data_IF_698821388727
#
_entry.id   IF_698821388727
#
_cell.length_a   1.000
_cell.length_b   1.000
_cell.length_c   1.000
_cell.angle_alpha   90.00
_cell.angle_beta   90.00
_cell.angle_gamma   90.00
#
_symmetry.space_group_name_H-M   'P 1'
#
loop_
_entity.id
_entity.type
_entity.pdbx_description
1 polymer ?
#
# COMPACT_ATOMS: atom_id res chain seq x y z
N UNK A 1 24.09 21.64 78.35
CA UNK A 1 25.07 21.03 78.41
C UNK A 1 25.54 20.25 76.97
N UNK A 2 26.46 20.60 76.25
CA UNK A 2 27.43 21.10 74.87
C UNK A 2 27.30 19.80 73.90
N UNK A 3 26.49 19.59 72.72
CA UNK A 3 26.54 18.78 71.88
C UNK A 3 27.85 18.68 70.86
N UNK A 4 28.73 17.92 71.40
CA UNK A 4 29.85 17.90 70.90
C UNK A 4 29.54 17.12 69.56
N UNK A 5 30.14 18.45 68.29
CA UNK A 5 30.34 18.14 67.21
C UNK A 5 31.61 16.77 66.72
N UNK A 6 30.64 15.79 66.13
CA UNK A 6 31.40 14.48 66.30
C UNK A 6 32.11 14.80 64.59
N UNK A 7 33.12 15.10 64.08
CA UNK A 7 34.01 15.39 62.54
C UNK A 7 34.19 13.96 61.90
N UNK A 8 33.57 12.74 62.83
CA UNK A 8 33.83 11.66 62.36
C UNK A 8 32.37 11.52 61.33
N UNK A 9 31.22 11.70 61.74
CA UNK A 9 29.99 11.37 61.34
C UNK A 9 29.84 12.09 60.01
N UNK A 10 30.53 13.17 59.58
CA UNK A 10 30.61 14.06 58.54
C UNK A 10 31.63 13.51 57.59
N UNK A 11 32.67 12.79 57.97
CA UNK A 11 33.59 12.59 57.21
C UNK A 11 32.92 11.07 56.59
N UNK A 12 32.38 10.14 57.13
CA UNK A 12 31.48 9.32 56.59
C UNK A 12 30.35 9.25 55.37
N UNK A 13 29.61 10.40 55.80
CA UNK A 13 28.64 10.96 54.89
C UNK A 13 29.43 11.67 53.86
N UNK A 14 30.31 12.04 53.45
CA UNK A 14 31.31 12.16 52.54
C UNK A 14 31.68 11.26 51.46
N UNK A 15 31.97 10.62 52.42
CA UNK A 15 32.57 8.95 51.49
C UNK A 15 31.31 8.36 50.97
N UNK A 16 30.20 8.21 51.70
CA UNK A 16 28.65 7.71 50.83
C UNK A 16 28.46 8.55 50.12
N UNK A 17 28.71 10.09 50.27
CA UNK A 17 28.17 10.09 48.54
C UNK A 17 29.46 10.47 47.39
N UNK A 18 30.39 10.73 47.36
CA UNK A 18 31.71 10.11 46.50
C UNK A 18 31.49 8.78 46.11
N UNK A 19 31.04 7.81 46.87
CA UNK A 19 30.49 6.56 46.71
C UNK A 19 29.43 6.21 45.62
N UNK A 20 28.25 6.77 45.95
CA UNK A 20 27.20 6.55 45.57
C UNK A 20 26.96 8.07 43.89
N UNK A 21 27.89 8.80 43.95
CA UNK A 21 28.74 9.58 42.87
C UNK A 21 29.33 9.27 41.59
N UNK A 22 29.98 8.28 41.98
CA UNK A 22 31.04 7.24 41.53
C UNK A 22 30.04 6.39 40.99
N UNK A 23 29.64 5.67 41.63
CA UNK A 23 28.03 4.29 41.09
C UNK A 23 27.25 4.89 39.90
N UNK A 24 26.35 6.32 39.65
CA UNK A 24 25.90 6.40 39.38
C UNK A 24 26.80 6.75 38.00
N UNK A 25 27.63 7.21 38.23
CA UNK A 25 28.42 7.46 36.84
C UNK A 25 28.93 6.46 36.17
N UNK A 26 29.41 5.44 36.56
CA UNK A 26 29.46 4.25 36.39
C UNK A 26 28.34 3.72 35.67
N UNK A 27 27.31 3.87 36.12
CA UNK A 27 25.72 3.41 35.66
C UNK A 27 25.69 3.81 34.49
N UNK A 28 25.84 5.48 34.22
CA UNK A 28 25.81 6.65 33.13
C UNK A 28 26.78 5.82 32.29
N UNK A 29 28.38 5.82 32.69
CA UNK A 29 29.14 4.86 31.55
C UNK A 29 28.73 3.48 30.99
N UNK A 30 28.30 3.09 31.57
CA UNK A 30 27.65 1.79 31.30
C UNK A 30 26.53 1.57 30.26
N UNK A 31 25.15 2.38 30.63
CA UNK A 31 24.71 2.89 29.30
C UNK A 31 24.91 3.55 28.44
N UNK A 32 26.15 4.64 27.88
CA UNK A 32 26.80 4.95 27.05
C UNK A 32 27.45 3.85 26.44
N UNK A 33 28.39 2.51 26.95
CA UNK A 33 28.98 1.68 26.23
C UNK A 33 28.30 0.29 26.21
N UNK A 34 27.13 0.16 27.03
CA UNK A 34 26.54 -0.79 26.55
C UNK A 34 25.99 -0.86 25.25
N UNK A 35 26.33 -1.84 24.20
CA UNK A 35 26.11 -2.01 22.48
C UNK A 35 24.61 -1.75 22.67
N UNK A 36 23.69 -0.93 22.55
CA UNK A 36 22.60 -0.60 22.23
C UNK A 36 22.19 -1.28 20.44
N UNK A 37 22.21 -2.34 20.51
CA UNK A 37 21.97 -3.10 19.02
C UNK A 37 22.30 -4.20 18.76
N UNK A 38 21.86 -5.47 18.93
CA UNK A 38 22.44 -6.05 17.95
C UNK A 38 22.25 -5.92 16.50
N UNK A 39 23.40 -5.37 15.75
CA UNK A 39 23.18 -5.16 14.41
C UNK A 39 23.18 -6.50 13.66
N UNK A 40 21.94 -6.44 13.00
CA UNK A 40 21.36 -7.33 12.16
C UNK A 40 23.24 -7.45 11.41
N UNK A 41 23.73 -8.25 11.43
CA UNK A 41 24.84 -8.36 10.21
C UNK A 41 24.25 -9.68 9.49
N UNK A 42 23.49 -9.39 8.77
CA UNK A 42 23.47 -10.44 7.17
C UNK A 42 24.32 -10.70 6.06
N UNK A 43 25.21 -12.10 6.85
CA UNK A 43 25.93 -12.46 5.64
C UNK A 43 25.09 -13.21 4.95
N UNK A 44 25.34 -13.34 3.34
CA UNK A 44 25.46 -14.38 2.62
C UNK A 44 25.81 -15.89 3.06
N UNK A 45 24.85 -16.97 3.24
CA UNK A 45 24.80 -17.89 3.50
C UNK A 45 26.14 -18.59 2.37
N UNK A 46 27.01 -19.46 2.50
CA UNK A 46 27.76 -20.57 1.38
C UNK A 46 26.40 -21.18 1.12
N UNK A 47 26.60 -21.39 -0.29
CA UNK A 47 25.77 -22.62 -1.31
C UNK A 47 25.23 -23.56 -0.64
N UNK A 48 26.05 -24.18 0.26
CA UNK A 48 25.97 -25.57 1.16
C UNK A 48 25.45 -25.00 2.46
N UNK A 49 25.19 -23.87 2.72
CA UNK A 49 24.69 -23.65 4.31
C UNK A 49 23.30 -22.98 3.88
N UNK A 50 22.82 -22.79 2.41
CA UNK A 50 21.46 -22.10 1.90
C UNK A 50 20.42 -23.12 2.23
N UNK A 51 19.44 -23.07 2.53
CA UNK A 51 18.51 -23.86 2.60
C UNK A 51 17.65 -23.75 1.25
N UNK A 52 17.46 -24.82 0.66
CA UNK A 52 16.34 -24.67 -0.90
C UNK A 52 15.28 -24.58 -0.05
N UNK A 53 14.66 -23.52 -1.14
CA UNK A 53 13.42 -22.93 -1.66
C UNK A 53 12.74 -23.67 -2.24
N UNK A 54 11.27 -24.38 -1.06
CA UNK A 54 10.79 -25.37 -2.32
C UNK A 54 10.47 -24.86 -3.52
N UNK A 55 10.14 -25.05 -4.77
CA UNK A 55 9.59 -24.25 -5.47
C UNK A 55 7.83 -25.01 -5.82
N UNK A 56 7.10 -23.65 -5.80
CA UNK A 56 5.59 -23.91 -5.87
C UNK A 56 5.28 -23.82 -7.23
N UNK A 57 4.68 -25.24 -8.17
CA UNK A 57 4.09 -25.37 -9.09
C UNK A 57 2.91 -25.48 -9.12
N UNK A 58 2.30 -24.60 -10.06
CA UNK A 58 1.13 -23.85 -10.47
C UNK A 58 1.17 -24.51 -11.77
N UNK A 59 -0.34 -25.59 -11.99
CA UNK A 59 -0.74 -25.91 -13.28
C UNK A 59 -1.71 -25.08 -14.12
N UNK A 60 -1.60 -25.62 -15.83
CA UNK A 60 -2.34 -24.92 -16.60
C UNK A 60 -3.84 -24.67 -16.16
N UNK A 61 -4.70 -26.07 -15.31
CA UNK A 61 -5.48 -25.53 -15.29
C UNK A 61 -5.96 -24.89 -13.82
N UNK A 62 -4.95 -24.67 -12.58
CA UNK A 62 -5.43 -24.05 -11.77
C UNK A 62 -5.04 -21.95 -12.17
N UNK A 63 -4.62 -21.94 -13.08
CA UNK A 63 -3.99 -20.65 -13.80
C UNK A 63 -5.49 -20.16 -14.77
N UNK A 64 -5.93 -21.41 -15.23
CA UNK A 64 -7.00 -21.06 -15.74
C UNK A 64 -8.01 -20.53 -15.15
N UNK A 65 -8.51 -21.25 -13.57
CA UNK A 65 -9.51 -21.43 -12.54
C UNK A 65 -8.94 -19.56 -11.88
N UNK A 66 -7.66 -19.47 -11.79
CA UNK A 66 -7.04 -18.20 -11.15
C UNK A 66 -6.73 -18.56 -9.88
N UNK A 67 -5.14 -18.14 -9.87
CA UNK A 67 -4.70 -18.73 -8.33
C UNK A 67 -3.96 -17.63 -7.98
N UNK A 68 -3.93 -17.30 -7.12
CA UNK A 68 -2.90 -16.04 -6.08
C UNK A 68 -1.42 -16.97 -5.87
N UNK A 69 -0.43 -16.46 -6.28
CA UNK A 69 0.63 -16.45 -5.94
C UNK A 69 0.83 -16.25 -4.44
N UNK A 70 1.86 -17.23 -4.19
CA UNK A 70 1.97 -16.64 -3.09
C UNK A 70 2.99 -15.85 -2.79
N UNK A 71 3.59 -15.34 -1.48
CA UNK A 71 4.74 -13.86 -1.73
C UNK A 71 6.10 -14.65 -0.88
N UNK A 72 7.09 -14.33 -1.13
CA UNK A 72 8.42 -14.47 -0.88
C UNK A 72 8.91 -16.11 -1.11
N UNK A 73 7.92 -16.94 -2.54
CA UNK A 73 8.16 -17.97 -2.44
C UNK A 73 8.70 -18.07 -4.27
N UNK A 74 9.32 -19.05 -4.41
CA UNK A 74 9.79 -19.29 -5.98
C UNK A 74 8.83 -20.48 -6.91
N UNK A 75 8.12 -19.54 -7.60
CA UNK A 75 6.89 -20.45 -8.34
C UNK A 75 7.25 -20.60 -9.66
N UNK A 76 6.93 -21.42 -10.39
CA UNK A 76 7.18 -21.58 -11.77
C UNK A 76 5.22 -22.19 -11.92
N UNK A 77 4.96 -21.62 -12.89
CA UNK A 77 3.68 -21.34 -13.78
C UNK A 77 3.71 -21.85 -15.03
N UNK A 78 2.82 -22.82 -15.31
CA UNK A 78 2.84 -23.12 -16.73
C UNK A 78 1.44 -22.80 -17.44
N UNK A 79 1.55 -21.99 -18.65
CA UNK A 79 0.77 -21.23 -18.73
C UNK A 79 -0.16 -22.08 -20.51
N UNK A 80 -1.53 -22.56 -20.68
CA UNK A 80 -2.42 -22.91 -21.30
C UNK A 80 -2.06 -22.64 -22.54
N UNK A 81 -1.93 -23.34 -23.60
CA UNK A 81 -1.81 -23.28 -25.03
C UNK A 81 -2.78 -22.93 -25.08
N UNK A 82 -4.33 -22.76 -25.01
CA UNK A 82 -5.19 -21.97 -25.39
C UNK A 82 -5.28 -21.22 -24.93
N UNK A 83 -5.09 -20.08 -23.66
CA UNK A 83 -4.65 -18.85 -23.38
C UNK A 83 -4.13 -18.19 -24.25
N UNK A 84 -4.54 -17.42 -24.75
CA UNK A 84 -4.38 -16.47 -26.00
C UNK A 84 -2.98 -15.13 -25.84
N UNK A 85 -3.85 -14.85 -24.51
CA UNK A 85 -2.85 -13.69 -23.74
C UNK A 85 -3.58 -13.95 -22.63
N UNK A 86 -2.52 -13.75 -21.56
CA UNK A 86 -2.72 -12.35 -20.00
C UNK A 86 -2.03 -11.87 -20.10
N UNK A 87 -3.46 -11.07 -19.43
CA UNK A 87 -2.71 -9.49 -19.40
C UNK A 87 -2.34 -9.02 -17.79
N UNK A 88 -1.89 -8.83 -17.14
CA UNK A 88 -1.20 -8.84 -15.75
C UNK A 88 -1.08 -6.55 -16.26
N UNK A 89 -2.18 -6.05 -15.72
CA UNK A 89 -1.81 -4.94 -15.35
C UNK A 89 -1.63 -4.24 -13.90
N UNK A 90 -0.53 -4.12 -13.94
CA UNK A 90 0.01 -3.79 -13.03
C UNK A 90 -0.56 -2.40 -12.49
N UNK A 91 -1.40 -2.03 -11.91
CA UNK A 91 -2.09 -0.86 -11.31
C UNK A 91 -1.78 -0.43 -10.27
N UNK A 92 -0.42 -0.01 -10.14
CA UNK A 92 0.07 0.38 -9.36
C UNK A 92 -0.44 1.96 -8.33
N UNK A 93 -0.98 1.86 -7.60
CA UNK A 93 -1.25 2.99 -6.71
C UNK A 93 0.14 3.45 -5.97
N UNK A 94 -0.15 4.37 -5.13
CA UNK A 94 1.16 4.67 -4.25
C UNK A 94 1.74 3.27 -3.45
N UNK A 95 1.27 2.33 -2.90
CA UNK A 95 1.63 0.97 -2.33
C UNK A 95 2.22 0.18 -3.62
N UNK A 96 1.85 0.24 -4.79
CA UNK A 96 2.01 -0.81 -5.99
C UNK A 96 3.14 -0.76 -6.29
N UNK A 97 3.89 0.67 -6.61
CA UNK A 97 5.18 0.71 -7.13
C UNK A 97 6.74 0.79 -6.33
N UNK A 98 5.91 0.12 -4.63
CA UNK A 98 7.13 -0.79 -4.05
C UNK A 98 7.19 -2.06 -4.02
N UNK A 99 6.33 -2.67 -4.21
CA UNK A 99 6.22 -4.40 -4.77
C UNK A 99 7.45 -4.82 -5.23
N UNK A 100 8.11 -5.71 -4.90
CA UNK A 100 9.29 -5.87 -5.67
C UNK A 100 8.98 -7.55 -5.91
N UNK A 101 8.98 -7.66 -7.72
CA UNK A 101 8.73 -9.08 -8.26
C UNK A 101 9.93 -8.78 -9.27
N UNK A 102 9.96 -10.05 -9.76
CA UNK A 102 10.89 -10.46 -11.14
C UNK A 102 10.43 -11.82 -11.24
N UNK A 103 10.41 -11.88 -12.81
CA UNK A 103 10.31 -13.27 -13.55
C UNK A 103 10.55 -13.45 -15.08
N UNK A 104 10.69 -14.86 -15.12
CA UNK A 104 11.60 -14.52 -16.49
C UNK A 104 10.76 -15.97 -17.40
N UNK A 105 10.39 -15.69 -18.73
CA UNK A 105 9.65 -16.75 -19.38
C UNK A 105 10.22 -16.92 -20.11
N UNK A 106 10.42 -18.83 -20.41
CA UNK A 106 11.13 -19.17 -21.73
C UNK A 106 9.51 -18.88 -22.47
N UNK A 107 10.60 -19.40 -23.96
CA UNK A 107 9.13 -19.30 -25.39
C UNK A 107 8.52 -20.49 -25.36
N UNK A 108 7.60 -20.54 -26.12
CA UNK A 108 6.87 -22.09 -26.06
C UNK A 108 7.38 -23.55 -27.06
N UNK A 109 8.64 -22.62 -28.13
CA UNK A 109 9.49 -23.45 -28.80
C UNK A 109 10.67 -23.56 -27.95
N UNK A 110 10.67 -23.99 -26.73
CA UNK A 110 11.82 -23.67 -25.81
C UNK A 110 12.26 -25.36 -25.62
N UNK A 111 13.53 -25.50 -26.65
CA UNK A 111 14.22 -26.26 -26.61
C UNK A 111 15.66 -26.31 -25.91
N UNK A 112 15.95 -26.95 -25.08
CA UNK A 112 16.89 -27.13 -24.09
C UNK A 112 18.32 -27.67 -24.70
N UNK A 113 18.02 -28.61 -25.74
CA UNK A 113 19.15 -28.86 -26.50
C UNK A 113 19.95 -27.45 -27.97
N UNK A 114 18.87 -27.24 -27.86
CA UNK A 114 19.14 -25.76 -28.74
C UNK A 114 19.56 -24.55 -28.35
N UNK A 115 19.03 -24.68 -27.14
CA UNK A 115 19.31 -22.93 -26.27
C UNK A 115 20.98 -22.90 -26.22
N UNK A 116 21.42 -24.29 -25.77
CA UNK A 116 22.80 -24.53 -25.26
C UNK A 116 23.80 -23.60 -26.79
N UNK A 117 23.18 -23.97 -27.75
CA UNK A 117 23.80 -23.40 -29.13
C UNK A 117 23.88 -22.16 -29.53
N UNK A 118 22.87 -21.45 -28.98
CA UNK A 118 22.50 -19.95 -29.28
C UNK A 118 22.97 -19.15 -28.51
N UNK A 119 23.45 -17.92 -28.81
CA UNK A 119 24.02 -16.78 -28.15
C UNK A 119 22.72 -15.84 -27.64
N UNK A 120 22.98 -15.94 -25.86
CA UNK A 120 21.99 -15.20 -25.26
C UNK A 120 20.87 -16.11 -25.02
N UNK A 121 20.36 -15.44 -23.40
CA UNK A 121 19.79 -16.24 -22.73
C UNK A 121 18.08 -16.55 -23.26
N UNK A 122 17.56 -17.43 -23.30
CA UNK A 122 16.71 -17.66 -24.22
C UNK A 122 15.18 -17.03 -23.79
N UNK A 123 14.23 -16.44 -23.90
CA UNK A 123 13.33 -16.00 -22.77
C UNK A 123 12.86 -14.28 -22.61
N UNK A 124 12.16 -13.92 -21.72
CA UNK A 124 11.82 -12.55 -21.82
C UNK A 124 11.55 -12.78 -20.07
N UNK A 125 12.73 -12.05 -19.87
CA UNK A 125 12.86 -10.72 -18.07
C UNK A 125 11.69 -9.93 -17.89
N UNK A 126 11.28 -9.90 -16.97
CA UNK A 126 10.25 -8.85 -16.19
C UNK A 126 10.61 -8.62 -15.29
N UNK A 127 10.62 -7.09 -14.73
CA UNK A 127 11.31 -6.33 -13.67
C UNK A 127 10.00 -5.88 -13.39
N UNK A 128 9.70 -5.61 -11.61
CA UNK A 128 8.68 -4.45 -11.18
C UNK A 128 9.32 -3.34 -11.89
N UNK A 129 8.63 -2.00 -11.20
CA UNK A 129 9.66 -0.85 -11.24
C UNK A 129 10.04 -0.73 -10.26
N UNK A 130 9.80 -1.01 -9.09
CA UNK A 130 10.66 -1.24 -7.82
C UNK A 130 12.03 -1.90 -7.89
N UNK A 131 11.95 -3.32 -8.03
CA UNK A 131 12.87 -3.79 -8.87
C UNK A 131 14.36 -3.25 -9.67
N UNK A 132 13.66 -2.55 -10.52
CA UNK A 132 14.70 -1.60 -11.85
C UNK A 132 15.13 -0.87 -11.15
N UNK A 133 14.42 -0.09 -9.92
CA UNK A 133 14.80 1.54 -9.31
C UNK A 133 15.78 1.04 -8.37
N UNK A 134 15.64 -0.15 -7.64
CA UNK A 134 17.16 -0.64 -6.68
C UNK A 134 18.30 -1.30 -7.23
N UNK A 135 17.86 -1.54 -8.68
CA UNK A 135 18.71 -1.92 -9.09
C UNK A 135 19.77 -1.41 -10.03
N UNK A 136 18.90 0.12 -10.63
CA UNK A 136 20.03 1.26 -10.84
C UNK A 136 20.40 1.92 -10.02
N UNK A 137 19.78 1.97 -8.93
CA UNK A 137 20.84 2.47 -7.67
C UNK A 137 21.58 1.94 -6.95
N UNK A 138 21.11 0.63 -7.06
CA UNK A 138 22.87 -0.36 -6.89
C UNK A 138 23.95 -0.28 -7.74
N UNK A 139 23.47 -0.31 -8.88
CA UNK A 139 24.46 0.17 -9.99
C UNK A 139 24.96 1.19 -9.73
N UNK A 140 24.54 2.21 -9.66
CA UNK A 140 25.27 3.42 -9.75
C UNK A 140 25.91 3.80 -8.51
N UNK A 141 25.64 3.11 -6.76
CA UNK A 141 26.17 2.86 -5.74
C UNK A 141 27.44 2.36 -6.29
N UNK A 142 27.73 1.18 -6.51
CA UNK A 142 28.47 0.48 -7.04
C UNK A 142 29.73 0.95 -7.87
N UNK A 143 29.18 1.37 -9.13
CA UNK A 143 30.05 2.41 -9.95
C UNK A 143 30.83 3.79 -9.34
N UNK A 144 30.21 4.72 -8.52
CA UNK A 144 30.73 5.88 -7.77
C UNK A 144 31.82 4.72 -6.62
N UNK A 145 31.59 3.71 -6.19
CA UNK A 145 33.07 3.08 -5.16
C UNK A 145 33.52 2.32 -5.88
N UNK A 146 33.64 2.23 -7.38
CA UNK A 146 34.76 1.69 -8.48
C UNK A 146 35.45 2.54 -9.13
N UNK A 147 34.75 3.88 -8.82
CA UNK A 147 35.77 4.82 -9.63
C UNK A 147 36.01 6.01 -8.56
N UNK A 148 37.39 5.50 -8.30
CA UNK A 148 38.52 6.59 -7.59
C UNK A 148 38.90 7.69 -8.63
N UNK A 149 37.97 8.52 -8.23
CA UNK A 149 38.24 10.16 -8.75
C UNK A 149 39.81 10.08 -8.59
N UNK A 150 40.51 10.54 -9.53
CA UNK A 150 41.85 11.70 -10.03
C UNK A 150 41.80 12.92 -10.21
N UNK A 151 40.29 13.24 -10.55
CA UNK A 151 40.65 14.34 -11.15
C UNK A 151 39.32 15.23 -10.41
N UNK A 152 39.33 16.54 -9.98
CA UNK A 152 37.87 17.36 -9.18
C UNK A 152 36.86 17.21 -10.11
N UNK A 153 35.55 16.66 -10.03
CA UNK A 153 34.40 16.97 -10.88
C UNK A 153 33.44 18.45 -10.18
N UNK A 154 32.78 19.02 -11.22
CA UNK A 154 33.01 20.36 -11.01
C UNK A 154 31.17 20.12 -10.58
N UNK A 155 30.78 21.19 -9.89
CA UNK A 155 29.40 20.88 -8.98
C UNK A 155 28.47 20.96 -9.96
N UNK A 156 28.24 21.11 -11.75
CA UNK A 156 27.25 20.72 -12.38
C UNK A 156 27.49 19.68 -12.88
N UNK A 157 28.07 18.62 -12.49
CA UNK A 157 28.03 16.86 -12.66
C UNK A 157 27.28 16.81 -11.23
N UNK A 158 27.67 17.10 -10.57
CA UNK A 158 27.31 16.49 -9.27
C UNK A 158 25.77 17.19 -9.00
N UNK A 159 25.40 17.77 -9.17
CA UNK A 159 24.08 18.43 -9.52
C UNK A 159 23.20 17.85 -10.45
N UNK A 160 23.32 16.98 -11.44
CA UNK A 160 22.44 16.33 -12.52
C UNK A 160 21.57 15.64 -11.77
N UNK A 161 20.90 16.10 -11.18
CA UNK A 161 19.88 14.83 -10.26
C UNK A 161 18.70 15.48 -11.20
N UNK A 162 18.22 14.31 -12.37
CA UNK A 162 16.85 14.43 -13.08
C UNK A 162 15.91 14.37 -12.76
N UNK A 163 15.03 15.18 -12.32
CA UNK A 163 13.77 14.84 -11.68
C UNK A 163 12.82 14.27 -12.54
N UNK A 164 13.00 13.28 -12.21
CA UNK A 164 11.93 11.59 -12.66
C UNK A 164 10.70 12.26 -12.32
N UNK A 165 9.90 13.33 -13.27
CA UNK A 165 8.49 13.33 -13.24
C UNK A 165 7.77 12.03 -13.37
N UNK A 166 7.15 11.62 -11.77
CA UNK A 166 6.70 11.20 -11.61
C UNK A 166 5.54 10.24 -12.37
N UNK A 167 5.44 9.85 -13.36
CA UNK A 167 4.47 10.01 -14.66
C UNK A 167 3.96 8.27 -14.08
N UNK A 168 2.42 8.16 -13.93
CA UNK A 168 1.71 7.07 -13.56
C UNK A 168 2.06 5.66 -14.44
N UNK A 169 2.98 5.26 -14.59
CA UNK A 169 3.86 4.10 -15.76
C UNK A 169 2.75 2.60 -15.46
N UNK A 170 1.92 2.53 -16.23
CA UNK A 170 1.03 1.04 -16.59
C UNK A 170 1.87 0.38 -17.23
N UNK A 171 2.33 -0.45 -16.40
CA UNK A 171 3.42 -1.63 -17.01
C UNK A 171 2.36 -2.94 -17.15
N UNK A 172 2.56 -3.18 -18.48
CA UNK A 172 1.48 -4.24 -19.14
C UNK A 172 2.85 -5.29 -19.25
N UNK A 173 2.57 -6.54 -18.34
CA UNK A 173 3.14 -7.71 -18.43
C UNK A 173 2.28 -9.04 -19.45
N UNK A 174 2.83 -8.95 -20.40
CA UNK A 174 1.69 -9.99 -21.62
C UNK A 174 2.50 -11.35 -21.44
N UNK A 175 2.21 -12.34 -20.52
CA UNK A 175 1.78 -13.76 -21.24
C UNK A 175 1.04 -14.49 -22.14
N UNK A 176 1.66 -15.47 -23.03
CA UNK A 176 1.18 -15.64 -23.92
C UNK A 176 0.77 -17.33 -23.62
N UNK A 177 0.23 -18.04 -24.20
CA UNK A 177 -0.15 -19.74 -23.97
C UNK A 177 1.29 -20.22 -24.51
N UNK A 178 1.47 -21.53 -23.77
CA UNK A 178 2.63 -22.70 -23.79
C UNK A 178 3.88 -22.45 -23.34
N UNK A 179 3.94 -21.11 -22.63
CA UNK A 179 5.15 -20.61 -21.97
C UNK A 179 4.69 -21.08 -20.33
N UNK A 180 6.15 -21.72 -20.19
CA UNK A 180 6.83 -21.62 -18.52
C UNK A 180 7.34 -20.64 -17.87
N UNK A 181 7.11 -19.71 -17.00
CA UNK A 181 7.49 -18.82 -16.26
C UNK A 181 7.74 -18.83 -15.17
N UNK A 182 8.84 -18.49 -14.42
CA UNK A 182 9.21 -19.03 -13.36
C UNK A 182 8.81 -17.16 -12.84
N UNK A 183 8.55 -17.38 -11.48
CA UNK A 183 7.96 -15.75 -11.09
C UNK A 183 8.37 -15.65 -9.34
N UNK A 184 9.08 -14.69 -9.08
CA UNK A 184 9.30 -14.20 -7.39
C UNK A 184 8.65 -13.10 -7.14
N UNK A 185 7.80 -13.38 -5.97
CA UNK A 185 7.00 -11.83 -5.52
C UNK A 185 7.43 -11.51 -4.12
N UNK A 186 7.31 -10.09 -3.86
CA UNK A 186 7.14 -10.16 -2.53
C UNK A 186 6.02 -9.84 -1.75
N UNK A 187 4.83 -9.94 -2.17
CA UNK A 187 3.77 -9.51 -2.49
C UNK A 187 2.79 -10.69 -3.17
N UNK A 188 1.78 -11.20 -2.28
CA UNK A 188 0.35 -12.12 -3.33
C UNK A 188 0.51 -11.52 -4.73
N UNK A 189 0.30 -12.38 -5.46
CA UNK A 189 -0.05 -12.34 -6.91
C UNK A 189 -1.11 -12.71 -7.21
N UNK A 190 -2.17 -12.28 -8.00
CA UNK A 190 -3.68 -13.05 -8.55
C UNK A 190 -2.87 -13.01 -9.91
N UNK A 191 -3.34 -14.12 -10.31
CA UNK A 191 -3.00 -14.37 -12.30
C UNK A 191 -4.20 -15.73 -12.44
N UNK A 192 -4.20 -15.05 -13.42
CA UNK A 192 -6.01 -15.25 -14.31
C UNK A 192 -6.18 -15.15 -15.24
N UNK A 193 -7.43 -15.24 -16.02
CA UNK A 193 -8.22 -14.91 -17.02
C UNK A 193 -8.97 -13.95 -15.95
N UNK A 194 -9.16 -12.95 -17.00
CA UNK A 194 -10.00 -11.40 -16.68
C UNK A 194 -10.90 -11.02 -17.95
N UNK A 195 -12.41 -11.68 -17.55
CA UNK A 195 -13.00 -11.67 -18.52
C UNK A 195 -13.84 -10.74 -19.36
N UNK A 196 -14.15 -9.41 -18.60
CA UNK A 196 -14.80 -8.26 -18.81
C UNK A 196 -13.88 -7.02 -19.05
N UNK A 197 -11.98 -7.35 -18.50
CA UNK A 197 -11.17 -6.44 -18.17
C UNK A 197 -11.26 -5.43 -17.23
N UNK A 198 -11.42 -5.71 -16.23
CA UNK A 198 -11.50 -4.64 -15.07
C UNK A 198 -10.55 -4.50 -14.49
N UNK A 199 -9.60 -5.51 -14.47
CA UNK A 199 -8.59 -5.64 -13.94
C UNK A 199 -7.96 -6.75 -13.08
N UNK A 200 -9.22 -7.60 -12.39
CA UNK A 200 -9.32 -9.05 -11.63
C UNK A 200 -9.48 -10.22 -12.15
N UNK A 201 -9.56 -11.34 -11.88
CA UNK A 201 -9.91 -12.36 -12.39
C UNK A 201 -10.52 -13.02 -12.04
N UNK A 202 -11.00 -14.14 -12.64
CA UNK A 202 -12.00 -14.72 -12.29
C UNK A 202 -12.30 -16.01 -10.56
N UNK A 203 -11.03 -15.59 -9.85
CA UNK A 203 -10.98 -16.59 -8.66
C UNK A 203 -11.20 -14.98 -8.14
N UNK A 204 -10.20 -14.10 -7.96
CA UNK A 204 -10.44 -13.11 -7.08
C UNK A 204 -12.07 -12.63 -6.91
N UNK A 205 -12.74 -12.58 -8.07
CA UNK A 205 -13.98 -12.12 -8.31
C UNK A 205 -15.28 -12.75 -7.58
N UNK A 206 -14.78 -14.44 -7.83
CA UNK A 206 -15.64 -15.16 -6.84
C UNK A 206 -15.28 -15.02 -5.96
N UNK A 207 -14.27 -14.71 -4.39
CA UNK A 207 -13.91 -14.67 -3.48
C UNK A 207 -14.52 -13.01 -3.34
N UNK A 208 -14.51 -12.42 -3.13
CA UNK A 208 -15.37 -10.93 -3.29
C UNK A 208 -16.93 -11.05 -3.71
N UNK A 209 -17.59 -11.88 -4.47
CA UNK A 209 -18.64 -11.95 -4.71
C UNK A 209 -19.19 -11.48 -6.03
N UNK A 210 -18.02 -10.50 -6.95
CA UNK A 210 -18.71 -9.68 -8.01
C UNK A 210 -18.26 -10.48 -8.97
N UNK A 211 -19.52 -10.51 -10.22
CA UNK A 211 -19.49 -11.43 -11.45
C UNK A 211 -18.55 -10.97 -12.37
N UNK A 212 -17.64 -12.10 -12.90
CA UNK A 212 -16.90 -12.75 -13.83
C UNK A 212 -16.44 -11.76 -15.45
N UNK A 213 -17.79 -11.51 -15.43
CA UNK A 213 -18.44 -11.22 -16.75
C UNK A 213 -18.96 -9.60 -16.96
N UNK A 214 -18.90 -9.05 -15.87
CA UNK A 214 -19.34 -7.48 -15.69
C UNK A 214 -18.62 -6.88 -14.73
N UNK A 215 -17.40 -5.83 -15.15
CA UNK A 215 -16.54 -4.82 -14.89
C UNK A 215 -16.86 -3.71 -14.08
N UNK A 216 -18.40 -3.79 -13.58
CA UNK A 216 -18.50 -3.10 -12.83
C UNK A 216 -19.86 -3.70 -11.64
N UNK A 217 -19.87 -4.65 -10.94
CA UNK A 217 -20.89 -5.48 -10.72
C UNK A 217 -22.21 -5.01 -10.01
N UNK A 218 -22.17 -4.38 -9.13
CA UNK A 218 -23.29 -3.39 -8.36
C UNK A 218 -23.92 -1.89 -8.97
N UNK A 219 -22.96 -1.50 -10.03
CA UNK A 219 -23.31 -0.30 -10.87
C UNK A 219 -23.50 1.09 -10.37
N UNK A 220 -22.48 1.29 -9.22
CA UNK A 220 -22.11 2.73 -9.43
C UNK A 220 -21.21 3.22 -9.79
N UNK A 221 -20.72 3.03 -10.54
CA UNK A 221 -20.12 3.34 -11.77
C UNK A 221 -18.25 3.19 -11.69
N UNK A 222 -17.83 2.93 -10.46
CA UNK A 222 -16.48 2.31 -10.52
C UNK A 222 -16.51 0.96 -10.89
N UNK A 223 -15.16 0.19 -11.14
CA UNK A 223 -15.27 -1.14 -11.42
C UNK A 223 -14.28 -1.90 -10.52
N UNK A 224 -15.13 -3.19 -10.73
CA UNK A 224 -14.33 -4.18 -9.08
C UNK A 224 -13.08 -3.78 -9.16
N UNK A 225 -12.53 -4.19 -9.90
CA UNK A 225 -10.83 -3.86 -9.36
C UNK A 225 -10.27 -2.94 -8.90
N UNK A 226 -11.02 -1.41 -9.29
CA UNK A 226 -10.25 -0.66 -8.52
C UNK A 226 -10.71 -0.36 -7.05
N UNK A 227 -12.39 -0.97 -6.97
CA UNK A 227 -12.92 -1.17 -5.62
C UNK A 227 -11.69 -2.21 -4.54
N UNK A 228 -11.75 -3.19 -5.32
CA UNK A 228 -10.87 -4.41 -4.67
C UNK A 228 -9.55 -3.76 -4.14
N UNK A 229 -8.82 -3.63 -4.84
CA UNK A 229 -6.98 -3.10 -4.91
C UNK A 229 -6.78 -2.01 -4.48
N UNK A 230 -7.93 -0.61 -4.95
CA UNK A 230 -7.30 0.44 -4.99
C UNK A 230 -7.86 1.34 -3.99
N UNK A 231 -9.70 1.27 -3.69
CA UNK A 231 -10.15 1.72 -3.10
C UNK A 231 -11.02 1.18 -1.47
N UNK A 232 -10.86 -0.13 -2.12
CA UNK A 232 -11.05 -1.17 -0.48
C UNK A 232 -12.66 -0.72 -0.61
N UNK A 233 -13.75 -0.53 -1.26
CA UNK A 233 -15.04 -0.57 -1.17
C UNK A 233 -15.38 -1.91 -1.49
N UNK A 234 -16.43 -2.35 -1.39
CA UNK A 234 -17.46 -3.36 -1.93
C UNK A 234 -17.98 -3.80 -3.34
N UNK A 235 -17.43 -4.38 -4.13
CA UNK A 235 -17.83 -4.27 -5.56
C UNK A 235 -19.53 -4.91 -6.02
N UNK A 236 -19.82 -5.24 -5.04
CA UNK A 236 -20.95 -5.64 -4.81
C UNK A 236 -21.78 -5.36 -4.15
N UNK A 237 -21.51 -3.85 -3.75
CA UNK A 237 -22.73 -3.23 -2.59
C UNK A 237 -22.38 -1.90 -2.98
N UNK A 238 -23.40 -1.16 -4.22
CA UNK A 238 -23.03 0.20 -4.39
C UNK A 238 -22.87 1.80 -3.53
N UNK A 239 -23.45 1.06 -2.28
CA UNK A 239 -23.20 1.94 -1.09
C UNK A 239 -22.17 0.86 -0.15
N UNK A 240 -21.25 1.21 -0.01
CA UNK A 240 -20.27 0.38 0.46
C UNK A 240 -20.54 0.67 2.67
N UNK A 241 -20.27 2.19 2.63
CA UNK A 241 -20.80 2.48 4.41
C UNK A 241 -22.44 2.03 4.62
N UNK A 242 -22.95 2.57 3.96
CA UNK A 242 -24.63 2.62 4.15
C UNK A 242 -24.99 3.59 4.52
N UNK A 243 -24.65 4.75 4.41
CA UNK A 243 -24.67 6.36 4.60
C UNK A 243 -26.51 6.69 3.05
N UNK A 244 -26.18 6.16 1.86
CA UNK A 244 -27.20 6.43 0.91
C UNK A 244 -26.31 7.55 0.19
N UNK A 245 -25.51 8.03 0.02
CA UNK A 245 -24.52 8.50 -1.15
C UNK A 245 -23.99 6.71 -1.86
N UNK A 246 -23.85 6.74 -3.58
CA UNK A 246 -23.25 5.21 -3.73
C UNK A 246 -21.57 5.85 -3.79
N UNK A 247 -21.20 4.87 -3.86
CA UNK A 247 -19.33 4.83 -3.95
C UNK A 247 -18.96 5.76 -4.89
N UNK A 248 -19.58 5.60 -6.05
CA UNK A 248 -19.40 6.28 -7.54
C UNK A 248 -19.74 7.59 -7.77
N UNK A 249 -20.78 7.97 -6.90
CA UNK A 249 -20.40 9.76 -6.39
C UNK A 249 -19.66 10.31 -5.48
N UNK A 250 -18.85 9.66 -4.39
CA UNK A 250 -18.55 9.55 -3.66
C UNK A 250 -16.89 9.71 -3.82
N UNK A 251 -16.62 8.50 -4.80
CA UNK A 251 -15.39 9.05 -5.79
C UNK A 251 -15.63 9.86 -6.94
N UNK A 252 -15.86 10.85 -6.88
CA UNK A 252 -16.59 11.98 -7.60
C UNK A 252 -15.87 11.45 -9.60
N UNK A 253 -14.34 11.27 -9.20
CA UNK A 253 -13.77 10.94 -10.57
C UNK A 253 -13.21 9.32 -11.13
N UNK A 254 -14.21 8.61 -10.11
CA UNK A 254 -13.91 7.05 -10.34
C UNK A 254 -12.33 6.78 -10.90
N UNK A 255 -11.71 6.95 -9.89
CA UNK A 255 -10.33 6.82 -10.28
C UNK A 255 -9.45 5.68 -8.86
N UNK A 256 -10.71 5.59 -8.48
CA UNK A 256 -10.36 4.20 -6.92
C UNK A 256 -9.22 4.85 -5.97
N UNK A 257 -9.58 6.03 -5.85
CA UNK A 257 -8.88 6.75 -5.04
C UNK A 257 -8.98 8.17 -4.15
N UNK A 258 -9.87 8.47 -2.55
CA UNK A 258 -9.90 9.45 -2.49
C UNK A 258 -9.64 10.65 -2.47
N UNK A 259 -9.66 11.64 -2.87
CA UNK A 259 -9.47 13.07 -2.73
C UNK A 259 -10.06 13.39 -1.72
N UNK A 260 -9.76 13.72 -0.30
CA UNK A 260 -10.30 14.60 1.14
C UNK A 260 -10.56 15.64 0.83
N UNK A 261 -10.02 16.40 -0.30
CA UNK A 261 -10.18 17.77 -0.19
C UNK A 261 -11.68 18.06 -1.32
N UNK A 262 -11.64 16.72 -2.09
CA UNK A 262 -13.11 16.94 -3.00
C UNK A 262 -13.91 16.08 -2.78
N UNK A 263 -13.11 14.97 -2.51
CA UNK A 263 -14.73 13.89 -2.37
C UNK A 263 -14.39 12.88 -0.70
N UNK A 264 -15.72 12.26 -0.76
CA UNK A 264 -15.82 11.72 0.78
C UNK A 264 -15.17 10.79 0.49
N UNK A 265 -15.60 9.95 1.48
CA UNK A 265 -15.23 8.10 1.40
C UNK A 265 -15.77 7.39 1.81
N UNK A 266 -15.98 6.94 0.43
CA UNK A 266 -16.87 5.57 0.43
C UNK A 266 -17.15 4.14 1.73
N UNK A 267 -16.28 4.11 2.20
CA UNK A 267 -15.89 3.57 3.49
C UNK A 267 -16.36 3.56 4.88
N UNK A 268 -16.31 5.17 5.13
CA UNK A 268 -16.89 6.05 6.41
C UNK A 268 -17.59 7.25 5.88
N UNK A 269 -18.92 6.46 6.56
CA UNK A 269 -20.55 7.11 6.79
C UNK A 269 -20.31 8.80 6.85
N UNK A 270 -18.98 8.90 7.45
CA UNK A 270 -19.13 10.24 8.27
C UNK A 270 -17.16 10.93 8.26
N UNK A 271 -17.17 11.52 7.23
CA UNK A 271 -15.96 11.50 5.72
C UNK A 271 -15.09 12.53 7.18
N UNK A 272 -15.64 13.18 7.69
CA UNK A 272 -14.76 14.82 8.37
C UNK A 272 -14.94 14.12 9.57
N UNK A 273 -15.88 13.35 10.09
CA UNK A 273 -15.91 12.98 11.95
C UNK A 273 -16.16 14.21 12.40
N UNK A 274 -17.30 14.77 12.40
CA UNK A 274 -18.41 15.96 13.09
C UNK A 274 -19.52 15.09 13.53
N UNK A 275 -19.83 14.26 13.34
CA UNK A 275 -20.80 13.31 13.45
C UNK A 275 -22.31 13.08 12.99
N UNK A 276 -22.50 14.03 11.80
CA UNK A 276 -23.46 14.07 10.74
C UNK A 276 -22.69 12.98 9.96
N UNK A 277 -23.68 12.87 9.00
CA UNK A 277 -22.94 11.73 7.77
C UNK A 277 -22.84 12.19 7.03
N UNK A 278 -22.01 11.68 5.50
CA UNK A 278 -21.83 12.22 4.22
C UNK A 278 -23.46 12.73 3.19
N UNK A 279 -24.02 11.06 3.41
CA UNK A 279 -25.52 10.46 3.12
C UNK A 279 -26.46 11.03 3.69
N UNK A 280 -27.23 10.48 4.09
CA UNK A 280 -28.78 10.54 5.07
C UNK A 280 -28.49 8.95 5.83
N UNK A 281 -27.67 8.49 6.96
CA UNK A 281 -28.06 7.66 7.92
C UNK A 281 -29.06 7.90 9.00
N UNK A 282 -29.65 6.55 9.45
CA UNK A 282 -30.47 6.07 10.59
C UNK A 282 -29.95 6.46 11.84
N UNK A 283 -30.56 8.08 12.37
CA UNK A 283 -30.26 8.04 14.20
C UNK A 283 -31.54 7.78 14.67
N UNK A 284 -31.24 7.90 16.03
CA UNK A 284 -31.97 7.90 16.83
C UNK A 284 -33.01 6.32 16.91
N UNK A 285 -32.02 5.15 16.81
CA UNK A 285 -32.59 4.12 16.51
C UNK A 285 -33.23 3.93 15.53
N UNK A 286 -33.07 4.85 14.47
CA UNK A 286 -33.97 3.78 13.05
C UNK A 286 -35.30 5.02 13.07
N UNK A 287 -35.15 5.88 13.16
CA UNK A 287 -36.50 6.86 13.32
C UNK A 287 -36.31 8.18 12.57
N UNK A 288 -35.25 8.41 12.24
CA UNK A 288 -34.93 9.71 11.91
C UNK A 288 -33.58 9.81 11.08
N UNK A 289 -34.02 10.11 9.78
CA UNK A 289 -32.55 9.79 8.76
C UNK A 289 -32.29 11.79 8.71
N UNK A 290 -30.48 11.74 9.05
CA UNK A 290 -29.92 12.68 9.05
C UNK A 290 -28.55 12.70 8.14
N UNK A 291 -28.16 13.90 7.98
CA UNK A 291 -27.08 13.68 6.69
C UNK A 291 -26.86 15.37 5.96
N UNK A 292 -25.91 15.59 5.79
CA UNK A 292 -25.40 16.74 4.93
C UNK A 292 -25.74 16.87 3.68
N UNK A 293 -25.34 15.68 2.79
CA UNK A 293 -26.39 15.85 1.50
C UNK A 293 -27.70 15.19 1.44
N UNK A 294 -28.43 16.44 1.38
CA UNK A 294 -29.95 15.62 1.62
C UNK A 294 -30.38 15.03 0.26
N UNK A 295 -29.69 15.13 -0.50
CA UNK A 295 -30.36 14.83 -1.60
C UNK A 295 -29.55 14.08 -2.81
N UNK A 296 -28.49 13.73 -2.32
CA UNK A 296 -27.87 12.33 -2.45
C UNK A 296 -26.98 12.37 -4.14
N UNK A 297 -26.74 13.75 -4.42
CA UNK A 297 -26.05 14.29 -5.29
C UNK A 297 -24.86 14.31 -5.65
N UNK A 298 -24.10 14.45 -4.42
CA UNK A 298 -22.43 14.17 -3.99
C UNK A 298 -21.73 15.88 -4.55
N UNK A 299 -23.19 16.82 -4.41
CA UNK A 299 -22.58 18.27 -4.90
C UNK A 299 -23.11 19.79 -3.20
N UNK A 300 -22.52 20.06 -2.94
CA UNK A 300 -22.73 20.82 -1.55
C UNK A 300 -23.73 21.83 -2.46
N UNK A 301 -25.39 21.84 -1.89
CA UNK A 301 -25.76 22.84 -2.51
C UNK A 301 -26.58 23.68 -1.07
N UNK A 302 -27.57 25.03 -1.09
CA UNK A 302 -27.24 25.90 -0.50
C UNK A 302 -28.01 25.78 0.77
N UNK A 303 -28.32 25.14 0.95
CA UNK A 303 -29.22 24.58 2.07
C UNK A 303 -28.48 23.37 2.40
N UNK A 304 -27.22 22.74 2.46
CA UNK A 304 -26.53 21.66 2.65
C UNK A 304 -25.55 21.96 3.69
N UNK A 305 -24.21 21.17 4.09
CA UNK A 305 -23.37 21.59 4.88
C UNK A 305 -22.23 20.78 4.13
N UNK A 306 -21.24 21.02 4.34
CA UNK A 306 -19.91 20.30 3.33
C UNK A 306 -19.63 19.24 4.31
N UNK A 307 -19.12 17.96 3.67
CA UNK A 307 -19.24 16.33 4.35
C UNK A 307 -17.95 16.44 4.45
N UNK A 308 -17.26 17.16 4.07
CA UNK A 308 -15.46 17.23 4.41
C UNK A 308 -15.33 18.12 5.31
N UNK A 309 -15.93 19.02 6.07
CA UNK A 309 -15.39 19.99 6.61
C UNK A 309 -16.46 20.23 8.10
N UNK A 310 -15.67 19.48 8.85
CA UNK A 310 -16.80 19.51 10.44
C UNK A 310 -17.51 20.60 10.89
N UNK A 311 -16.74 22.15 10.03
CA UNK A 311 -17.44 23.51 10.33
C UNK A 311 -17.58 23.74 8.94
N UNK A 312 -18.66 23.82 8.04
CA UNK A 312 -19.06 24.64 6.57
C UNK A 312 -18.72 25.98 6.22
N UNK A 313 -19.19 26.36 7.69
CA UNK A 313 -19.54 28.46 7.47
C UNK A 313 -17.90 28.82 8.59
N UNK A 314 -17.19 28.18 8.92
CA UNK A 314 -15.63 28.62 9.99
C UNK A 314 -16.61 29.11 10.98
N UNK A 315 -17.50 29.15 11.80
CA UNK A 315 -17.91 30.47 12.70
C UNK A 315 -17.52 29.23 14.08
N UNK A 316 -16.70 28.63 14.14
CA UNK A 316 -16.90 27.79 15.30
C UNK A 316 -16.90 26.75 16.10
N UNK A 317 -18.48 26.53 15.13
CA UNK A 317 -19.45 25.28 15.58
C UNK A 317 -19.56 24.45 14.68
N UNK A 318 -19.88 23.03 15.28
CA UNK A 318 -19.41 22.38 14.36
C UNK A 318 -20.74 22.19 13.47
N UNK A 319 -20.76 21.35 12.43
CA UNK A 319 -22.54 21.39 11.73
C UNK A 319 -23.12 20.86 11.87
N UNK A 320 -22.70 19.01 12.81
CA UNK A 320 -23.55 18.40 14.12
C UNK A 320 -23.76 19.38 15.07
N UNK A 321 -23.44 20.45 15.72
CA UNK A 321 -23.90 20.89 16.51
C UNK A 321 -24.85 21.68 16.52
N UNK A 322 -24.66 22.24 15.18
CA UNK A 322 -25.75 23.37 14.72
C UNK A 322 -26.78 22.72 14.67
N UNK A 323 -26.88 21.60 13.45
CA UNK A 323 -28.23 20.68 13.39
C UNK A 323 -28.93 20.52 14.67
N UNK A 324 -28.40 19.97 15.60
CA UNK A 324 -28.68 19.90 17.33
C UNK A 324 -29.30 20.92 17.97
N UNK A 325 -28.53 22.14 17.65
CA UNK A 325 -29.37 23.35 18.07
C UNK A 325 -30.53 23.97 17.50
N UNK A 326 -30.55 23.31 15.94
CA UNK A 326 -31.89 23.84 15.31
C UNK A 326 -32.85 22.87 15.79
N UNK A 327 -32.45 21.57 15.91
CA UNK A 327 -34.02 21.00 16.33
C UNK A 327 -34.37 21.02 17.78
N UNK A 328 -33.59 21.51 18.74
CA UNK A 328 -33.94 21.87 20.28
C UNK A 328 -34.69 23.21 20.08
N UNK A 329 -34.59 23.87 18.66
CA UNK A 329 -34.69 25.54 18.79
C UNK A 329 -35.91 25.46 17.74
N UNK A 330 -37.34 24.25 17.41
CA UNK A 330 -37.82 24.20 16.39
C UNK A 330 -37.53 25.31 14.91
N UNK A 331 -36.45 25.39 14.38
CA UNK A 331 -36.54 25.64 13.13
C UNK A 331 -36.65 27.12 12.87
N UNK A 332 -36.00 28.01 14.12
CA UNK A 332 -35.83 29.61 13.79
C UNK A 332 -34.58 29.78 14.16
N UNK A 333 -33.98 30.16 12.77
CA UNK A 333 -32.48 30.36 12.74
C UNK A 333 -31.51 29.55 12.76
N UNK A 334 -32.05 28.87 12.03
CA UNK A 334 -30.85 27.61 11.02
C UNK A 334 -31.39 27.80 9.89
#
# INVERSE_FOLDING_TARGET
MALRHKPQIHRILRWLTIGLGASSFALIMYAFTAPTGESLEGRLLPSHLRKEQEWVTISADQVRQGVTLPSHSNVIIHIPEEVTRITRRTLFGRKGDQIKYWGYCFPEDYDQAQALRRRGFPGVLFLSEKEQEERNTFQLKNRKESFSVTEDLDEDELNRTRAVRGTIRHQMEIFTGGQSCYIMTEEPLPIGTDNDGDGVNIAVERDYGSDPNNADSDGDGIRDGLEIFQLLSMPTRRDTDGDGLIDGIEDADRNGRVDERTETNPREWDSDRDGLCDGLCLVNKGSELRGEDKNLNGILDKDETDPRKKDTDGDGILDEQEYFNCLLRKGKNC
#
